data_IF_934919095026
#
_entry.id   IF_934919095026
#
_cell.length_a   1.000
_cell.length_b   1.000
_cell.length_c   1.000
_cell.angle_alpha   90.00
_cell.angle_beta   90.00
_cell.angle_gamma   90.00
#
_symmetry.space_group_name_H-M   'P 1'
#
loop_
_entity.id
_entity.type
_entity.pdbx_description
1 polymer ?
#
# COMPACT_ATOMS: atom_id res chain seq x y z
N UNK A 1 -12.66 6.14 -3.12
CA UNK A 1 -12.51 4.87 -3.94
C UNK A 1 -11.37 5.39 -5.13
N UNK A 2 -10.12 4.80 -4.98
CA UNK A 2 -8.97 5.41 -5.99
C UNK A 2 -8.77 3.87 -6.85
N UNK A 3 -8.78 4.12 -8.56
CA UNK A 3 -9.27 2.96 -9.47
C UNK A 3 -7.76 3.68 -10.11
N UNK A 4 -6.51 2.99 -10.29
CA UNK A 4 -5.51 3.37 -11.01
C UNK A 4 -5.71 2.89 -12.50
N UNK A 5 -6.63 2.39 -12.74
CA UNK A 5 -7.37 2.24 -14.24
C UNK A 5 -6.93 0.35 -14.56
N UNK A 6 -6.47 0.48 -15.72
CA UNK A 6 -6.75 -1.14 -16.01
C UNK A 6 -4.67 -1.65 -16.32
N UNK A 7 -3.78 -0.46 -16.09
CA UNK A 7 -2.37 -0.78 -15.73
C UNK A 7 -1.96 -0.01 -14.97
N UNK A 8 -1.62 -0.59 -14.24
CA UNK A 8 -0.18 0.22 -13.37
C UNK A 8 1.20 -0.31 -13.87
N UNK A 9 2.27 0.45 -14.68
CA UNK A 9 3.39 0.39 -15.26
C UNK A 9 4.21 1.41 -15.38
N UNK A 10 5.49 1.20 -14.69
CA UNK A 10 6.40 2.42 -15.05
C UNK A 10 5.92 3.25 -16.30
N UNK A 11 5.30 3.06 -16.48
CA UNK A 11 4.78 4.00 -17.92
C UNK A 11 3.95 4.90 -17.55
N UNK A 12 2.55 4.70 -16.32
CA UNK A 12 2.11 5.54 -15.39
C UNK A 12 2.29 5.55 -14.34
N UNK A 13 2.88 4.93 -13.64
CA UNK A 13 3.21 5.19 -12.10
C UNK A 13 3.04 6.52 -11.73
N UNK A 14 3.88 7.38 -12.20
CA UNK A 14 4.14 8.34 -11.94
C UNK A 14 2.95 9.30 -11.82
N UNK A 15 2.45 9.16 -12.87
CA UNK A 15 1.15 10.33 -12.83
C UNK A 15 -0.02 9.58 -11.80
N UNK A 16 -0.22 7.93 -11.85
CA UNK A 16 -1.26 7.24 -10.98
C UNK A 16 -0.84 8.06 -9.53
N UNK A 17 0.53 7.86 -9.21
CA UNK A 17 0.94 7.92 -8.15
C UNK A 17 0.81 9.43 -7.71
N UNK A 18 0.38 10.32 -8.61
CA UNK A 18 0.41 11.77 -7.77
C UNK A 18 -1.17 12.11 -8.11
N UNK A 19 -1.93 11.64 -8.58
CA UNK A 19 -3.25 11.57 -8.72
C UNK A 19 -4.00 10.66 -6.96
N UNK A 20 -3.39 10.02 -6.77
CA UNK A 20 -3.76 9.31 -6.05
C UNK A 20 -3.01 9.72 -4.58
N UNK A 21 -2.27 10.62 -4.33
CA UNK A 21 -1.50 11.47 -2.92
C UNK A 21 -2.67 12.19 -3.14
N UNK A 22 -2.83 13.13 -3.89
CA UNK A 22 -3.65 14.32 -3.96
C UNK A 22 -5.46 13.38 -3.46
N UNK A 23 -5.65 12.86 -3.61
CA UNK A 23 -6.89 11.88 -3.27
C UNK A 23 -7.01 11.31 -1.78
N UNK A 24 -5.36 11.04 -1.50
CA UNK A 24 -5.19 10.30 -0.06
C UNK A 24 -4.98 11.79 0.66
N UNK A 25 -4.55 13.00 0.45
CA UNK A 25 -5.05 13.71 1.23
C UNK A 25 -6.06 14.33 1.40
N UNK A 26 -6.75 13.98 0.56
CA UNK A 26 -8.69 14.53 0.68
C UNK A 26 -9.13 13.51 1.95
N UNK A 27 -8.65 11.87 2.36
CA UNK A 27 -8.87 11.30 3.16
C UNK A 27 -9.34 10.27 2.02
N UNK A 28 -9.30 9.84 1.23
CA UNK A 28 -9.52 8.50 0.61
C UNK A 28 -8.73 7.77 0.41
N UNK A 29 -8.69 6.93 1.47
CA UNK A 29 -7.81 5.64 1.62
C UNK A 29 -8.14 4.36 0.90
N UNK A 30 -9.26 3.92 0.29
CA UNK A 30 -9.46 2.67 -0.17
C UNK A 30 -9.33 2.55 -1.84
N UNK A 31 -8.42 1.60 -1.98
CA UNK A 31 -8.18 1.56 -3.48
C UNK A 31 -8.69 0.28 -4.11
N UNK A 32 -9.17 0.19 -4.99
CA UNK A 32 -9.53 -0.37 -5.99
C UNK A 32 -8.41 -1.35 -7.10
N UNK A 33 -8.19 -2.45 -6.87
CA UNK A 33 -7.20 -3.23 -7.57
C UNK A 33 -8.25 -4.04 -8.33
N UNK A 34 -9.39 -4.46 -8.80
CA UNK A 34 -9.58 -5.19 -9.45
C UNK A 34 -10.28 -5.17 -11.21
N UNK A 35 -9.78 -3.80 -11.35
CA UNK A 35 -9.51 -3.25 -13.16
C UNK A 35 -8.25 -3.57 -13.26
N UNK A 36 -6.89 -3.83 -12.11
CA UNK A 36 -5.59 -4.28 -12.78
C UNK A 36 -5.48 -5.55 -13.60
N UNK A 37 -4.81 -5.25 -14.76
CA UNK A 37 -4.71 -6.52 -15.61
C UNK A 37 -3.13 -6.49 -15.71
N UNK A 38 -2.81 -5.49 -16.00
CA UNK A 38 -0.99 -4.70 -15.99
C UNK A 38 -0.63 -4.39 -14.97
N UNK A 39 0.48 -5.22 -14.11
CA UNK A 39 1.57 -4.58 -12.96
C UNK A 39 2.87 -5.43 -13.15
N UNK A 40 3.83 -4.11 -12.87
CA UNK A 40 5.04 -4.14 -12.64
C UNK A 40 5.74 -4.02 -11.27
N UNK A 41 7.11 -4.09 -10.95
CA UNK A 41 7.29 -3.49 -9.55
C UNK A 41 7.24 -1.62 -9.47
N UNK A 42 6.89 -1.29 -10.41
CA UNK A 42 6.58 0.17 -9.93
C UNK A 42 4.98 -0.21 -9.46
N UNK A 43 4.38 -0.96 -9.43
CA UNK A 43 3.05 -0.72 -9.12
C UNK A 43 3.40 -0.96 -7.33
N UNK A 44 4.09 -1.64 -7.15
CA UNK A 44 4.32 -1.94 -5.49
C UNK A 44 5.16 -0.56 -4.96
N UNK A 45 5.99 0.10 -5.83
CA UNK A 45 6.36 1.23 -5.20
C UNK A 45 5.18 2.28 -4.91
N UNK A 46 4.04 2.29 -5.96
CA UNK A 46 3.12 3.20 -6.00
C UNK A 46 2.66 2.87 -4.48
N UNK A 47 2.21 2.30 -4.59
CA UNK A 47 1.10 1.60 -3.18
C UNK A 47 1.84 1.80 -2.23
N UNK A 48 3.17 1.56 -1.80
CA UNK A 48 4.02 1.97 -0.84
C UNK A 48 3.83 3.21 -0.50
N UNK A 49 4.36 4.39 -1.16
CA UNK A 49 4.13 5.75 -0.97
C UNK A 49 2.47 6.33 -1.19
N UNK A 50 1.59 5.53 -1.50
CA UNK A 50 0.12 5.69 -1.13
C UNK A 50 -0.06 5.49 0.79
N UNK A 51 0.44 4.26 0.70
CA UNK A 51 0.75 3.99 2.04
C UNK A 51 1.74 4.68 3.36
N UNK A 52 2.78 5.15 3.08
CA UNK A 52 3.33 6.00 3.68
C UNK A 52 2.58 7.62 3.70
N UNK A 53 2.08 7.65 3.08
CA UNK A 53 1.36 9.20 2.95
C UNK A 53 0.27 9.28 3.91
N UNK A 54 -0.93 8.01 3.28
CA UNK A 54 -1.50 7.78 4.21
C UNK A 54 -1.34 7.60 6.09
N UNK A 55 -0.50 6.79 6.35
CA UNK A 55 -0.24 6.37 7.56
C UNK A 55 0.69 7.71 8.15
N UNK A 56 1.55 8.73 7.20
CA UNK A 56 1.54 9.91 8.17
C UNK A 56 0.25 10.97 8.73
N UNK A 57 -0.98 10.85 7.91
CA UNK A 57 -2.16 11.32 8.53
C UNK A 57 -2.49 10.49 9.62
N UNK A 58 -1.78 9.41 10.20
CA UNK A 58 -2.86 8.16 11.00
C UNK A 58 -4.20 7.53 10.44
N UNK A 59 -4.40 7.74 9.09
CA UNK A 59 -5.06 6.72 8.42
C UNK A 59 -4.52 5.41 7.31
N UNK A 60 -5.08 4.31 7.67
CA UNK A 60 -4.54 2.55 6.88
C UNK A 60 -5.40 2.83 5.47
N UNK A 61 -4.38 2.58 4.25
CA UNK A 61 -4.89 2.73 2.90
C UNK A 61 -4.78 0.75 3.37
N UNK A 62 -6.68 0.45 2.76
CA UNK A 62 -6.94 -0.46 2.27
C UNK A 62 -7.22 -0.81 0.84
N UNK A 63 -7.01 -1.79 0.38
CA UNK A 63 -6.48 -2.54 -0.73
C UNK A 63 -7.51 -3.40 -1.19
N UNK A 64 -8.26 -3.44 -2.10
CA UNK A 64 -9.42 -4.27 -1.86
C UNK A 64 -9.29 -4.92 -3.92
N UNK A 65 -10.03 -5.99 -3.78
CA UNK A 65 -9.52 -6.82 -4.93
C UNK A 65 -7.95 -6.93 -6.09
N UNK A 66 -7.06 -6.96 -4.71
CA UNK A 66 -5.33 -7.22 -5.32
C UNK A 66 -5.43 -8.36 -6.45
N UNK A 67 -4.95 -8.10 -7.19
CA UNK A 67 -4.64 -9.08 -8.54
C UNK A 67 -3.33 -10.06 -7.48
N UNK A 68 -3.23 -11.74 -7.82
CA UNK A 68 -2.51 -12.69 -7.79
C UNK A 68 -1.33 -12.01 -7.91
N UNK A 69 -0.85 -11.49 -8.92
CA UNK A 69 0.43 -10.89 -9.30
C UNK A 69 0.86 -9.40 -8.71
N UNK A 70 0.24 -8.93 -8.02
CA UNK A 70 0.50 -7.81 -7.43
C UNK A 70 0.99 -8.09 -5.87
N UNK A 71 -0.11 -9.23 -5.53
CA UNK A 71 0.29 -9.67 -3.95
C UNK A 71 1.51 -10.34 -4.41
N UNK A 72 2.18 -11.31 -5.21
CA UNK A 72 3.42 -11.78 -5.54
C UNK A 72 4.52 -11.43 -5.56
N UNK A 73 4.48 -10.20 -6.13
CA UNK A 73 5.40 -8.71 -6.00
C UNK A 73 5.56 -8.23 -4.86
N UNK A 74 4.45 -7.98 -4.04
CA UNK A 74 4.67 -7.71 -3.05
C UNK A 74 5.10 -8.16 -2.25
N UNK A 75 5.13 -9.80 -1.87
CA UNK A 75 5.55 -10.83 -1.13
C UNK A 75 7.25 -11.06 -1.46
N UNK A 76 7.65 -10.73 -2.95
CA UNK A 76 8.80 -10.85 -3.27
C UNK A 76 9.97 -9.97 -2.56
N UNK A 77 8.80 -8.94 -2.44
CA UNK A 77 9.72 -7.47 -2.16
C UNK A 77 9.53 -7.60 -0.76
N UNK A 78 9.41 -8.24 0.07
CA UNK A 78 8.69 -8.20 1.58
C UNK A 78 8.06 -7.19 2.33
N UNK A 79 7.02 -6.97 1.01
CA UNK A 79 6.16 -5.58 1.85
C UNK A 79 4.87 -5.92 1.80
N UNK A 80 4.58 -7.12 1.58
CA UNK A 80 2.83 -7.67 1.76
C UNK A 80 2.39 -7.02 3.30
N UNK A 81 3.31 -7.36 4.05
CA UNK A 81 3.14 -6.92 5.58
C UNK A 81 2.45 -5.58 5.69
N UNK A 82 3.39 -4.54 5.12
CA UNK A 82 3.09 -3.22 5.11
C UNK A 82 2.15 -3.09 4.55
N UNK A 83 1.35 -3.52 3.49
CA UNK A 83 0.52 -3.35 2.74
C UNK A 83 -1.04 -3.68 3.38
N UNK A 84 -0.72 -4.62 4.03
CA UNK A 84 -1.88 -5.51 4.69
C UNK A 84 -2.22 -6.28 4.16
N UNK A 85 -1.50 -7.04 3.61
CA UNK A 85 -1.44 -7.83 2.28
C UNK A 85 -1.33 -9.47 2.59
N UNK A 86 -0.42 -9.28 3.69
CA UNK A 86 -0.40 -10.67 4.78
C UNK A 86 -1.05 -10.77 5.60
N UNK A 87 -1.88 -12.33 5.06
CA UNK A 87 -3.13 -12.37 5.82
C UNK A 87 -2.70 -12.24 7.30
N UNK A 88 -3.99 -11.63 8.23
CA UNK A 88 -3.94 -11.35 9.07
C UNK A 88 -2.90 -12.30 10.11
N UNK A 89 -1.54 -11.63 10.22
CA UNK A 89 -0.66 -12.02 11.42
C UNK A 89 -1.49 -10.86 11.92
N UNK A 90 -1.57 -11.32 13.49
CA UNK A 90 -1.73 -10.28 14.93
C UNK A 90 -0.86 -9.08 15.17
N UNK A 91 -1.12 -8.13 15.84
CA UNK A 91 -0.16 -6.95 16.26
C UNK A 91 1.03 -6.97 16.75
N UNK A 92 2.03 -6.67 16.65
CA UNK A 92 3.33 -6.60 17.26
C UNK A 92 3.37 -5.26 17.63
N UNK A 93 2.23 -4.60 18.63
CA UNK A 93 2.37 -4.07 19.12
C UNK A 93 2.74 -4.29 20.90
N UNK A 94 3.54 -4.47 21.49
CA UNK A 94 4.00 -3.75 22.96
C UNK A 94 5.25 -3.33 22.93
N UNK A 95 5.23 -2.07 23.00
CA UNK A 95 5.97 -1.19 24.03
C UNK A 95 5.04 -0.76 25.03
N UNK A 96 5.29 0.00 26.71
CA UNK A 96 6.71 -0.66 26.69
C UNK A 96 7.06 -1.38 28.27
N UNK A 97 9.00 -1.03 28.43
CA UNK A 97 8.71 -1.31 30.30
C UNK A 97 10.33 -1.09 30.45
N UNK A 98 10.23 -0.08 31.30
CA UNK A 98 11.62 0.26 31.24
C UNK A 98 12.09 -0.71 32.75
N UNK A 99 13.73 -0.84 32.55
CA UNK A 99 14.40 -1.49 33.75
C UNK A 99 15.72 -0.90 33.32
N UNK A 100 16.17 -0.01 33.95
CA UNK A 100 17.26 0.13 35.47
C UNK A 100 18.75 -0.71 35.03
N UNK A 101 19.35 0.56 34.72
CA UNK A 101 20.35 0.93 35.60
C UNK A 101 21.53 -0.08 36.15
N UNK A 102 23.06 -0.12 35.51
CA UNK A 102 23.96 0.35 36.28
C UNK A 102 25.27 0.06 35.58
#
# INVERSE_FOLDING_TARGET
MLSPGNSLTNQNAAAVLRDGLARVAQGDVEVDCTGLAQVDSSAVAVLLAWHRAAAARGQALVLRGVPAQLAQLASLYGVDGLLGLASAAAPAAIPPGHHHRH
#
